data_IF_717817755050
#
_entry.id   IF_717817755050
#
_cell.length_a   1.000
_cell.length_b   1.000
_cell.length_c   1.000
_cell.angle_alpha   90.00
_cell.angle_beta   90.00
_cell.angle_gamma   90.00
#
_symmetry.space_group_name_H-M   'P 1'
#
loop_
_entity.id
_entity.type
_entity.pdbx_description
1 polymer ?
#
# COMPACT_ATOMS: atom_id res chain seq x y z
N UNK A 1 31.80 -3.14 -89.76
CA UNK A 1 32.00 -1.69 -89.03
C UNK A 1 32.31 -1.73 -87.34
N UNK A 2 33.25 -2.54 -87.01
CA UNK A 2 34.14 -2.51 -85.67
C UNK A 2 33.43 -2.37 -84.36
N UNK A 3 33.29 -3.75 -83.88
CA UNK A 3 34.22 -3.94 -82.58
C UNK A 3 34.38 -2.52 -81.32
N UNK A 4 34.51 -2.46 -80.84
CA UNK A 4 34.95 -2.64 -78.98
C UNK A 4 34.29 -2.95 -77.75
N UNK A 5 34.46 -3.98 -77.41
CA UNK A 5 34.75 -4.44 -75.74
C UNK A 5 34.15 -4.12 -75.24
N UNK A 6 33.52 -5.35 -74.55
CA UNK A 6 33.25 -5.75 -72.84
C UNK A 6 34.79 -5.80 -72.19
N UNK A 7 34.76 -5.24 -71.33
CA UNK A 7 35.35 -5.51 -69.95
C UNK A 7 35.99 -4.27 -68.99
N UNK A 8 35.07 -3.62 -68.89
CA UNK A 8 35.11 -2.70 -66.96
C UNK A 8 33.85 -2.90 -66.06
N UNK A 9 33.17 -4.18 -66.26
CA UNK A 9 32.64 -4.42 -65.23
C UNK A 9 33.25 -5.23 -64.24
N UNK A 10 34.02 -4.45 -63.30
CA UNK A 10 34.35 -5.37 -62.15
C UNK A 10 35.38 -5.14 -60.99
N UNK A 11 35.91 -3.96 -61.02
CA UNK A 11 37.38 -3.67 -60.36
C UNK A 11 36.90 -2.45 -59.77
N UNK A 12 36.36 -1.45 -59.68
CA UNK A 12 36.01 -0.37 -59.08
C UNK A 12 34.87 0.07 -57.50
N UNK A 13 34.03 -1.40 -57.83
CA UNK A 13 33.17 -2.03 -56.53
C UNK A 13 33.91 -2.58 -55.22
N UNK A 14 35.45 -2.85 -55.60
CA UNK A 14 35.97 -3.93 -54.76
C UNK A 14 36.91 -2.29 -53.76
N UNK A 15 37.39 -1.78 -54.78
CA UNK A 15 38.23 -0.64 -54.05
C UNK A 15 37.98 0.31 -52.84
N UNK A 16 36.46 0.72 -52.49
CA UNK A 16 35.72 1.17 -51.53
C UNK A 16 35.83 0.89 -49.94
N UNK A 17 35.70 -0.45 -50.07
CA UNK A 17 35.20 -1.34 -49.22
C UNK A 17 36.50 -1.37 -48.21
N UNK A 18 37.68 -1.30 -48.58
CA UNK A 18 38.91 -1.28 -47.73
C UNK A 18 39.47 -0.02 -47.07
N UNK A 19 38.96 0.62 -47.16
CA UNK A 19 39.17 2.76 -46.80
C UNK A 19 38.22 2.91 -45.89
N UNK A 20 37.13 2.57 -45.37
CA UNK A 20 36.25 2.67 -44.55
C UNK A 20 37.01 2.11 -42.46
N UNK A 21 36.70 1.25 -43.09
CA UNK A 21 37.28 0.40 -41.85
C UNK A 21 38.26 0.67 -41.30
N UNK A 22 39.41 1.78 -41.91
CA UNK A 22 40.93 2.34 -41.18
C UNK A 22 40.63 3.60 -40.22
N UNK A 23 39.29 4.15 -40.11
CA UNK A 23 38.71 5.42 -39.45
C UNK A 23 38.07 4.78 -38.12
N UNK A 24 38.91 3.41 -37.28
CA UNK A 24 37.91 3.41 -36.08
C UNK A 24 39.17 3.14 -35.24
N UNK A 25 40.27 3.40 -35.29
CA UNK A 25 41.72 3.44 -33.95
C UNK A 25 42.23 4.82 -34.30
N UNK A 26 42.13 5.25 -33.14
CA UNK A 26 43.16 6.42 -33.02
C UNK A 26 42.46 8.26 -33.23
N UNK A 27 41.94 8.58 -32.17
CA UNK A 27 42.25 9.79 -31.49
C UNK A 27 41.41 10.37 -30.51
N UNK A 28 41.60 9.92 -29.10
CA UNK A 28 41.06 10.60 -28.26
C UNK A 28 42.11 12.22 -27.88
N UNK A 29 41.03 13.43 -27.67
CA UNK A 29 41.41 13.98 -27.42
C UNK A 29 39.93 15.06 -26.68
N UNK A 30 39.75 15.56 -25.86
CA UNK A 30 38.63 16.20 -24.93
C UNK A 30 38.28 17.86 -26.48
N UNK A 31 36.88 17.23 -26.81
CA UNK A 31 35.92 18.67 -26.95
C UNK A 31 34.81 18.73 -26.56
N UNK A 32 34.40 19.19 -25.16
CA UNK A 32 32.67 19.07 -25.33
C UNK A 32 32.23 20.34 -25.94
N UNK A 33 31.47 19.67 -26.71
CA UNK A 33 30.54 20.85 -27.76
C UNK A 33 29.63 20.28 -26.41
N UNK A 34 29.26 21.43 -26.12
CA UNK A 34 27.54 21.20 -25.06
C UNK A 34 26.54 21.84 -25.84
N UNK A 35 25.48 20.70 -26.37
CA UNK A 35 24.35 20.82 -26.44
C UNK A 35 24.07 21.51 -25.33
N UNK A 36 22.72 22.67 -25.79
CA UNK A 36 22.03 23.19 -24.95
C UNK A 36 20.81 22.05 -24.11
N UNK A 37 20.89 21.92 -23.17
CA UNK A 37 20.29 21.53 -22.04
C UNK A 37 19.14 20.48 -22.36
N UNK A 38 19.26 19.33 -22.32
CA UNK A 38 18.06 18.66 -22.68
C UNK A 38 16.95 18.91 -22.14
N UNK A 39 15.68 19.12 -22.85
CA UNK A 39 14.40 19.36 -21.93
C UNK A 39 14.50 18.35 -21.00
N UNK A 40 14.83 18.54 -19.39
CA UNK A 40 14.21 17.97 -18.55
C UNK A 40 13.02 17.42 -18.09
N UNK A 41 12.01 16.73 -18.78
CA UNK A 41 10.59 16.11 -18.53
C UNK A 41 11.03 15.65 -17.55
N UNK A 42 10.14 16.45 -16.08
CA UNK A 42 10.17 15.56 -15.18
C UNK A 42 9.06 15.00 -15.07
N UNK A 43 9.47 13.56 -15.17
CA UNK A 43 8.33 12.55 -15.44
C UNK A 43 7.38 12.34 -14.12
N UNK A 44 7.86 12.97 -12.67
CA UNK A 44 7.23 13.30 -11.89
C UNK A 44 6.33 14.32 -11.73
N UNK A 45 5.97 15.04 -12.19
CA UNK A 45 5.07 16.15 -12.71
C UNK A 45 3.86 15.84 -14.11
N UNK A 46 4.12 14.84 -14.35
CA UNK A 46 3.56 13.84 -15.31
C UNK A 46 1.71 14.07 -14.71
N UNK A 47 0.97 14.64 -15.29
CA UNK A 47 -0.72 14.63 -14.67
C UNK A 47 -0.92 12.93 -15.08
N UNK A 48 -1.09 11.80 -14.35
CA UNK A 48 -1.94 10.80 -14.75
C UNK A 48 -3.45 11.02 -14.23
N UNK A 49 -3.91 11.46 -13.82
CA UNK A 49 -5.15 11.62 -13.70
C UNK A 49 -6.18 12.64 -13.26
N UNK A 50 -6.94 12.84 -12.37
CA UNK A 50 -7.53 13.78 -11.53
C UNK A 50 -8.47 12.98 -10.27
N UNK A 51 -8.89 13.56 -9.38
CA UNK A 51 -9.59 13.14 -8.15
C UNK A 51 -10.82 14.32 -8.00
N UNK A 52 -11.74 13.26 -7.98
CA UNK A 52 -13.38 14.34 -7.86
C UNK A 52 -13.78 14.50 -6.49
N UNK A 53 -13.17 13.77 -5.36
CA UNK A 53 -13.18 13.88 -4.00
C UNK A 53 -11.85 14.53 -3.32
N UNK A 54 -11.92 14.50 -1.92
CA UNK A 54 -10.48 14.78 -1.17
C UNK A 54 -10.01 13.40 -0.92
N UNK A 55 -9.29 13.16 -1.47
CA UNK A 55 -8.42 11.67 -1.06
C UNK A 55 -7.42 12.02 -0.12
N UNK A 56 -7.91 11.94 1.26
CA UNK A 56 -7.48 11.96 2.87
C UNK A 56 -6.20 11.15 3.19
N UNK A 57 -5.61 10.80 4.08
CA UNK A 57 -4.28 9.80 4.85
C UNK A 57 -4.75 9.95 6.15
N UNK A 58 -5.39 10.63 6.63
CA UNK A 58 -5.54 11.69 8.42
C UNK A 58 -6.16 10.32 8.69
N UNK A 59 -7.31 10.01 8.50
CA UNK A 59 -7.92 8.56 9.23
C UNK A 59 -7.46 7.09 8.79
N UNK A 60 -6.59 6.91 8.33
CA UNK A 60 -6.04 5.72 7.62
C UNK A 60 -5.62 4.85 8.75
N UNK A 61 -5.30 5.40 9.75
CA UNK A 61 -4.65 4.72 11.11
C UNK A 61 -5.62 4.28 12.04
N UNK A 62 -6.82 5.48 11.94
CA UNK A 62 -7.79 5.33 12.76
C UNK A 62 -9.27 4.82 12.77
N UNK A 63 -9.32 4.79 11.34
CA UNK A 63 -11.15 4.17 10.39
C UNK A 63 -10.70 3.93 9.51
N UNK A 64 -11.87 3.41 8.47
CA UNK A 64 -11.65 3.31 7.15
C UNK A 64 -11.24 4.99 6.64
N UNK A 65 -10.60 5.03 5.28
CA UNK A 65 -10.21 6.17 4.83
C UNK A 65 -10.52 6.10 3.17
N UNK A 66 -10.49 6.93 2.33
CA UNK A 66 -11.04 6.90 1.32
C UNK A 66 -10.23 6.54 0.65
N UNK A 67 -8.57 6.86 0.50
CA UNK A 67 -7.30 6.96 0.13
C UNK A 67 -6.50 5.35 0.10
N UNK A 68 -7.10 5.09 1.33
CA UNK A 68 -7.42 3.56 1.90
C UNK A 68 -8.08 2.77 1.04
N UNK A 69 -9.26 3.25 0.57
CA UNK A 69 -10.30 2.20 -0.12
C UNK A 69 -8.96 2.27 -1.69
N UNK A 70 -8.80 3.76 -1.96
CA UNK A 70 -8.00 3.44 -3.57
C UNK A 70 -7.12 2.90 -3.49
N UNK A 71 -6.31 2.76 -2.76
CA UNK A 71 -4.73 1.85 -2.53
C UNK A 71 -5.55 0.49 -2.88
N UNK A 72 -6.38 -0.05 -1.64
CA UNK A 72 -6.72 -1.57 -1.84
C UNK A 72 -7.35 -1.89 -2.91
N UNK A 73 -8.20 -1.12 -3.52
CA UNK A 73 -9.17 -1.16 -4.23
C UNK A 73 -7.93 -0.91 -6.31
N UNK A 74 -7.17 -0.51 -5.92
CA UNK A 74 -6.20 -0.40 -6.99
C UNK A 74 -5.28 -1.77 -6.92
N UNK A 75 -4.74 -1.93 -5.80
CA UNK A 75 -3.59 -3.53 -6.05
C UNK A 75 -4.88 -4.56 -6.26
N UNK A 76 -6.14 -4.59 -5.49
CA UNK A 76 -7.33 -5.68 -6.14
C UNK A 76 -7.50 -5.74 -7.67
N UNK A 77 -7.60 -4.82 -8.26
CA UNK A 77 -7.82 -4.59 -9.91
C UNK A 77 -6.83 -5.12 -10.47
N UNK A 78 -5.66 -4.82 -9.73
CA UNK A 78 -4.63 -5.33 -10.82
C UNK A 78 -4.15 -6.39 -10.63
N UNK A 79 -4.13 -7.52 -9.72
CA UNK A 79 -4.34 -8.40 -8.84
C UNK A 79 -5.43 -9.43 -10.00
N UNK A 80 -6.55 -9.11 -10.30
CA UNK A 80 -7.62 -9.53 -10.59
C UNK A 80 -7.45 -9.25 -12.33
N UNK A 81 -6.57 -8.33 -12.58
CA UNK A 81 -6.35 -8.05 -14.28
C UNK A 81 -5.28 -9.60 -14.84
N UNK A 82 -4.23 -9.29 -13.66
CA UNK A 82 -3.27 -10.33 -13.87
C UNK A 82 -3.24 -12.02 -14.00
N UNK A 83 -4.45 -12.30 -13.02
CA UNK A 83 -4.91 -13.39 -12.71
C UNK A 83 -6.46 -14.07 -12.54
N UNK A 84 -7.13 -13.20 -13.59
CA UNK A 84 -8.39 -13.88 -13.81
C UNK A 84 -8.51 -14.28 -15.31
N UNK A 85 -8.97 -15.60 -15.52
CA UNK A 85 -8.97 -16.35 -16.90
C UNK A 85 -10.35 -16.19 -17.54
N UNK A 86 -10.30 -16.80 -18.61
CA UNK A 86 -11.24 -17.11 -19.46
C UNK A 86 -12.41 -17.25 -18.44
N UNK A 87 -12.32 -18.53 -17.35
CA UNK A 87 -12.96 -19.52 -16.37
C UNK A 87 -13.46 -18.98 -15.38
N UNK A 88 -12.79 -18.32 -14.82
CA UNK A 88 -12.42 -18.27 -13.17
C UNK A 88 -11.49 -16.91 -13.25
N UNK A 89 -12.33 -16.04 -12.42
CA UNK A 89 -12.11 -14.51 -11.75
C UNK A 89 -11.63 -15.28 -10.09
N UNK A 90 -9.93 -14.78 -9.65
CA UNK A 90 -10.21 -15.09 -8.39
C UNK A 90 -10.75 -14.11 -7.33
N UNK A 91 -11.21 -14.71 -5.96
CA UNK A 91 -11.37 -13.78 -5.08
C UNK A 91 -10.59 -14.02 -4.03
N UNK A 92 -9.94 -12.21 -4.30
CA UNK A 92 -8.93 -11.46 -2.98
C UNK A 92 -9.07 -10.64 -2.00
N UNK A 93 -8.25 -11.14 -1.20
CA UNK A 93 -8.67 -10.10 0.38
C UNK A 93 -7.27 -9.46 0.30
N UNK A 94 -7.43 -7.84 0.23
CA UNK A 94 -6.51 -7.14 0.07
C UNK A 94 -6.30 -6.26 1.05
N UNK A 95 -5.06 -6.27 2.09
CA UNK A 95 -4.63 -5.63 3.61
C UNK A 95 -3.91 -4.11 3.02
N UNK A 96 -3.77 -3.15 3.46
CA UNK A 96 -3.05 -2.02 2.96
C UNK A 96 -2.67 -1.60 4.76
N UNK A 97 -1.55 -1.39 4.74
CA UNK A 97 -1.16 -0.55 6.15
C UNK A 97 -1.36 0.88 5.88
N UNK A 98 -2.55 1.41 6.95
CA UNK A 98 -2.43 2.63 7.34
C UNK A 98 -1.33 3.81 7.37
N UNK A 99 -0.48 3.39 8.36
CA UNK A 99 0.79 4.09 8.70
C UNK A 99 1.63 4.50 7.43
N UNK A 100 1.40 3.68 6.11
CA UNK A 100 2.39 3.87 5.28
C UNK A 100 1.66 5.09 4.17
N UNK A 101 0.42 5.66 4.37
CA UNK A 101 -0.43 6.84 3.82
C UNK A 101 -0.09 7.63 4.17
N UNK A 102 -0.17 8.82 4.10
CA UNK A 102 -0.35 9.94 4.57
C UNK A 102 -0.47 11.34 3.05
N UNK A 103 -0.53 12.26 4.38
CA UNK A 103 -0.80 13.63 2.82
C UNK A 103 -2.19 13.34 2.68
N UNK A 104 -2.81 14.56 1.84
CA UNK A 104 -3.82 14.54 0.88
C UNK A 104 -3.74 15.47 0.07
N UNK A 105 -4.89 14.91 -1.52
CA UNK A 105 -4.80 15.37 -2.79
C UNK A 105 -6.35 15.70 -2.72
N UNK A 106 -6.30 17.60 -2.64
CA UNK A 106 -7.19 18.32 -2.96
C UNK A 106 -8.25 17.99 -3.81
N UNK A 107 -9.66 17.60 -3.59
CA UNK A 107 -10.63 17.27 -4.79
C UNK A 107 -10.77 18.80 -5.67
N UNK A 108 -10.77 17.93 -7.14
CA UNK A 108 -10.72 18.81 -8.32
C UNK A 108 -9.61 18.87 -8.98
N UNK A 109 -8.21 18.43 -8.06
CA UNK A 109 -6.69 18.20 -8.47
C UNK A 109 -6.49 17.36 -9.42
N UNK A 110 -5.49 17.73 -10.24
CA UNK A 110 -4.75 16.67 -11.16
C UNK A 110 -4.16 15.57 -10.28
N UNK A 111 -3.75 14.75 -10.68
CA UNK A 111 -2.75 13.96 -9.69
C UNK A 111 -1.93 13.43 -11.06
N UNK A 112 -0.65 14.11 -10.44
CA UNK A 112 0.68 13.88 -10.55
C UNK A 112 1.13 12.51 -10.11
N UNK A 113 2.12 11.99 -10.82
CA UNK A 113 3.14 10.73 -9.97
C UNK A 113 3.85 11.38 -9.10
N UNK A 114 4.05 12.95 -8.65
CA UNK A 114 4.91 13.16 -7.46
C UNK A 114 3.76 13.10 -6.14
N UNK A 115 2.84 13.78 -6.79
CA UNK A 115 1.88 13.47 -5.46
C UNK A 115 1.20 11.96 -5.14
N UNK A 116 1.45 10.93 -5.82
CA UNK A 116 1.37 9.65 -5.63
C UNK A 116 2.74 9.25 -4.46
N UNK A 117 3.75 9.92 -4.86
CA UNK A 117 4.98 9.54 -4.77
C UNK A 117 4.87 10.44 -2.48
N UNK A 118 4.58 11.74 -2.78
CA UNK A 118 3.77 12.02 -1.86
C UNK A 118 2.96 11.30 -0.70
N UNK A 119 2.12 10.97 -1.48
CA UNK A 119 0.47 10.18 -0.43
C UNK A 119 1.56 8.79 0.14
N UNK A 120 2.63 7.92 -0.43
CA UNK A 120 3.13 6.64 0.28
C UNK A 120 4.17 6.97 1.25
N UNK A 121 4.50 6.69 1.95
CA UNK A 121 5.84 6.61 2.87
C UNK A 121 6.38 5.68 2.34
N UNK A 122 6.91 4.85 1.67
CA UNK A 122 7.31 3.85 1.23
C UNK A 122 6.72 2.98 0.19
N UNK A 123 7.14 2.38 -1.15
CA UNK A 123 6.82 2.05 -2.15
C UNK A 123 6.75 -0.01 -1.67
N UNK A 124 5.50 -0.15 -1.16
CA UNK A 124 5.90 -1.69 -1.08
C UNK A 124 5.63 -2.98 -2.20
N UNK A 125 6.46 -4.02 -2.07
CA UNK A 125 6.83 -5.01 -3.21
C UNK A 125 5.31 -5.86 -2.54
N UNK A 126 4.47 -5.67 -3.30
CA UNK A 126 3.25 -6.75 -2.98
C UNK A 126 3.83 -8.39 -2.95
N UNK A 127 2.54 -9.28 -2.28
CA UNK A 127 2.90 -10.81 -1.95
C UNK A 127 1.42 -11.64 -2.05
N UNK A 128 1.20 -12.47 -2.16
CA UNK A 128 0.00 -13.34 -2.08
C UNK A 128 0.08 -14.65 -1.39
N UNK A 129 -0.92 -15.01 -0.73
CA UNK A 129 -0.74 -16.68 -0.28
C UNK A 129 -1.93 -16.51 -0.13
N UNK A 130 -2.61 -17.71 0.20
CA UNK A 130 -3.69 -18.58 0.94
C UNK A 130 -3.81 -19.26 2.28
N UNK A 131 -4.32 -18.47 2.96
CA UNK A 131 -4.20 -18.61 4.49
C UNK A 131 -5.99 -18.81 4.74
N UNK A 132 -5.99 -19.99 5.91
CA UNK A 132 -7.10 -19.95 6.83
C UNK A 132 -7.64 -18.66 7.40
N UNK A 133 -9.31 -18.87 7.58
CA UNK A 133 -10.05 -17.87 8.21
C UNK A 133 -9.50 -17.45 9.52
N UNK A 134 -9.35 -18.20 10.22
CA UNK A 134 -8.28 -18.13 11.45
C UNK A 134 -7.38 -17.42 11.49
N UNK A 135 -6.55 -17.29 10.53
CA UNK A 135 -5.03 -16.74 11.01
C UNK A 135 -5.58 -14.87 10.52
N UNK A 136 -5.75 -14.86 9.19
CA UNK A 136 -6.61 -13.75 8.74
C UNK A 136 -7.31 -13.10 9.72
N UNK A 137 -8.34 -13.66 10.25
CA UNK A 137 -9.34 -12.79 11.79
C UNK A 137 -8.17 -12.37 12.70
N UNK A 138 -7.13 -13.44 13.17
CA UNK A 138 -6.09 -13.61 14.37
C UNK A 138 -5.40 -11.89 14.09
N UNK A 139 -5.29 -11.52 12.75
CA UNK A 139 -4.23 -10.68 12.35
C UNK A 139 -5.16 -9.44 12.12
N UNK A 140 -6.16 -9.41 11.57
CA UNK A 140 -7.61 -8.10 12.09
C UNK A 140 -7.77 -7.87 13.32
N UNK A 141 -7.63 -8.55 14.09
CA UNK A 141 -7.77 -8.36 15.62
C UNK A 141 -6.77 -8.16 15.83
N UNK A 142 -4.96 -8.34 15.89
CA UNK A 142 -4.48 -7.83 15.86
C UNK A 142 -3.56 -6.12 15.73
N UNK A 143 -4.61 -6.11 14.55
CA UNK A 143 -4.63 -4.54 13.99
C UNK A 143 -4.82 -3.55 14.60
N UNK A 144 -5.71 -3.80 15.87
CA UNK A 144 -6.55 -2.74 16.33
C UNK A 144 -6.15 -2.76 17.96
N UNK A 145 -5.22 -3.77 18.25
CA UNK A 145 -4.67 -4.30 19.96
C UNK A 145 -4.08 -3.10 20.58
N UNK A 146 -3.61 -2.33 19.68
CA UNK A 146 -2.30 -0.95 20.39
C UNK A 146 -3.13 -0.02 20.36
N UNK A 147 -4.78 -0.21 19.52
CA UNK A 147 -5.59 1.25 18.91
C UNK A 147 -5.77 2.10 20.62
N UNK A 148 -5.71 3.37 20.18
CA UNK A 148 -5.60 4.74 21.32
C UNK A 148 -6.53 5.61 20.49
N UNK A 149 -7.69 6.16 20.72
CA UNK A 149 -8.52 7.22 20.78
C UNK A 149 -7.58 8.12 19.59
N UNK A 150 -6.79 8.90 20.31
CA UNK A 150 -6.22 9.66 19.96
C UNK A 150 -5.02 9.35 18.31
N UNK A 151 -4.48 8.61 18.28
CA UNK A 151 -3.58 8.24 17.39
C UNK A 151 -4.13 7.21 16.35
N UNK A 152 -5.48 6.58 16.79
CA UNK A 152 -5.57 5.03 16.40
C UNK A 152 -4.63 3.69 16.90
N UNK A 153 -4.43 3.12 15.48
CA UNK A 153 -3.27 2.13 15.80
C UNK A 153 -1.84 2.18 14.90
N UNK A 154 -0.72 1.96 14.75
CA UNK A 154 0.31 1.56 13.60
C UNK A 154 -0.23 0.59 13.12
N UNK A 155 -0.79 -0.10 13.32
CA UNK A 155 -0.79 -1.59 12.84
C UNK A 155 -2.02 -1.67 12.21
N UNK A 156 -3.01 -0.39 12.04
CA UNK A 156 -4.22 -0.60 11.44
C UNK A 156 -4.11 -1.05 10.02
N UNK A 157 -5.21 -1.79 9.29
CA UNK A 157 -5.06 -2.24 8.28
C UNK A 157 -6.65 -1.48 7.58
N UNK A 158 -6.16 -1.09 5.72
CA UNK A 158 -7.51 -0.59 5.00
C UNK A 158 -7.20 -1.94 4.05
N UNK A 159 -8.88 -2.33 3.72
CA UNK A 159 -9.12 -3.21 3.44
C UNK A 159 -9.80 -2.89 1.84
N UNK A 160 -9.94 -4.08 0.71
CA UNK A 160 -10.49 -4.45 0.21
C UNK A 160 -11.22 -5.88 -0.18
N UNK A 161 -12.15 -6.27 -0.60
CA UNK A 161 -12.71 -7.37 -0.51
C UNK A 161 -13.53 -8.24 0.31
N UNK A 162 -14.14 -7.31 1.63
CA UNK A 162 -14.03 -7.63 2.67
C UNK A 162 -14.98 -6.50 3.47
N UNK A 163 -15.57 -6.81 4.54
CA UNK A 163 -16.25 -6.31 5.81
C UNK A 163 -15.66 -6.85 7.29
N UNK A 164 -15.29 -5.26 7.65
CA UNK A 164 -14.96 -6.02 8.97
C UNK A 164 -15.54 -4.84 9.96
N UNK A 165 -15.61 -5.70 11.16
CA UNK A 165 -16.62 -4.91 12.22
C UNK A 165 -15.76 -5.26 13.49
N UNK A 166 -15.18 -3.84 13.95
CA UNK A 166 -14.76 -4.38 15.67
C UNK A 166 -15.77 -3.64 16.24
N UNK A 167 -15.48 -4.02 17.74
CA UNK A 167 -15.85 -3.54 19.22
C UNK A 167 -15.40 -3.69 20.24
N UNK A 168 -15.04 -2.35 20.51
CA UNK A 168 -13.92 -1.66 21.81
C UNK A 168 -14.39 -2.33 23.33
N UNK A 169 -15.30 -2.31 23.18
CA UNK A 169 -16.14 -3.16 24.75
C UNK A 169 -15.23 -3.99 24.67
N UNK A 170 -14.93 -4.67 23.96
CA UNK A 170 -13.90 -6.36 23.88
C UNK A 170 -12.41 -6.08 24.45
N UNK A 171 -11.67 -6.79 25.26
CA UNK A 171 -10.53 -6.81 25.22
C UNK A 171 -9.98 -7.01 24.13
N UNK A 172 -8.48 -6.20 23.58
CA UNK A 172 -7.54 -6.12 22.97
C UNK A 172 -7.30 -8.14 22.56
N UNK A 173 -7.52 -8.55 21.26
CA UNK A 173 -7.29 -10.10 20.70
C UNK A 173 -8.87 -10.42 20.96
N UNK A 174 -9.56 -9.95 21.07
CA UNK A 174 -11.22 -10.25 20.80
C UNK A 174 -12.41 -8.89 20.21
N UNK A 175 -11.69 -8.29 19.78
CA UNK A 175 -12.65 -7.43 19.02
C UNK A 175 -13.07 -6.91 17.46
N UNK A 176 -12.83 -8.28 17.35
CA UNK A 176 -12.91 -8.91 15.26
C UNK A 176 -14.74 -9.22 16.25
N UNK A 177 -15.78 -8.39 15.87
CA UNK A 177 -17.41 -9.16 16.06
C UNK A 177 -17.89 -9.29 14.89
N UNK A 178 -17.75 -9.07 13.77
CA UNK A 178 -17.59 -9.86 11.81
C UNK A 178 -16.75 -9.82 11.14
N UNK A 179 -16.50 -10.32 10.50
CA UNK A 179 -15.56 -10.43 9.31
C UNK A 179 -16.43 -10.99 8.03
N UNK A 180 -16.74 -10.21 7.37
CA UNK A 180 -17.47 -10.99 5.73
C UNK A 180 -16.62 -10.95 4.20
N UNK A 181 -16.63 -11.86 3.85
CA UNK A 181 -15.86 -11.34 2.57
C UNK A 181 -16.82 -11.69 1.45
N UNK A 182 -16.20 -11.02 0.06
CA UNK A 182 -17.11 -11.16 -1.11
C UNK A 182 -17.16 -12.48 -1.54
N UNK A 183 -18.09 -12.98 -2.13
CA UNK A 183 -18.21 -14.06 -2.83
C UNK A 183 -19.02 -14.09 -3.92
N UNK A 184 -18.02 -14.50 -5.02
CA UNK A 184 -17.96 -14.44 -6.61
C UNK A 184 -19.20 -15.85 -6.99
N UNK A 185 -19.05 -16.62 -6.47
CA UNK A 185 -20.70 -17.47 -6.84
C UNK A 185 -21.65 -17.43 -6.30
N UNK A 186 -21.81 -16.25 -5.54
CA UNK A 186 -23.29 -16.33 -4.49
C UNK A 186 -24.08 -14.77 -4.34
N UNK A 187 -23.08 -13.84 -5.00
CA UNK A 187 -23.47 -12.43 -5.72
C UNK A 187 -24.02 -12.09 -3.75
N UNK A 188 -22.39 -11.22 -3.31
CA UNK A 188 -22.80 -10.97 -1.98
C UNK A 188 -21.84 -10.96 -1.08
N UNK A 189 -21.89 -11.28 0.29
CA UNK A 189 -21.04 -11.31 1.13
C UNK A 189 -20.89 -12.42 2.10
N UNK A 190 -20.22 -12.82 2.64
CA UNK A 190 -20.55 -13.98 3.44
C UNK A 190 -19.10 -14.13 4.64
N UNK A 191 -20.02 -14.53 5.63
CA UNK A 191 -18.73 -14.97 7.14
C UNK A 191 -17.74 -15.59 6.57
N UNK A 192 -16.77 -15.25 6.87
CA UNK A 192 -15.32 -15.68 6.78
C UNK A 192 -15.38 -16.74 7.86
N UNK A 193 -15.08 -18.26 7.72
CA UNK A 193 -14.87 -19.11 7.33
C UNK A 193 -13.47 -19.44 8.78
N UNK A 194 -13.50 -19.90 9.82
CA UNK A 194 -12.11 -20.28 10.23
C UNK A 194 -11.40 -21.54 9.67
N UNK A 195 -11.99 -22.24 8.99
CA UNK A 195 -11.31 -23.72 8.51
C UNK A 195 -11.30 -23.42 7.04
N UNK A 196 -12.03 -22.34 6.31
CA UNK A 196 -11.93 -21.97 4.67
C UNK A 196 -10.58 -21.89 4.55
N UNK A 197 -10.03 -21.54 2.85
CA UNK A 197 -8.85 -20.66 3.29
C UNK A 197 -9.29 -19.70 1.51
N UNK A 198 -8.58 -18.85 1.79
CA UNK A 198 -9.00 -17.53 1.21
C UNK A 198 -7.60 -16.49 0.80
N UNK A 199 -7.77 -16.05 -0.78
CA UNK A 199 -6.49 -16.21 -1.44
C UNK A 199 -6.22 -14.01 -0.69
N UNK A 200 -5.01 -13.84 -0.17
CA UNK A 200 -5.06 -12.60 -0.13
C UNK A 200 -3.58 -11.94 -0.36
N UNK A 201 -3.75 -10.54 -0.49
CA UNK A 201 -2.72 -9.98 -0.94
C UNK A 201 -2.21 -8.76 0.13
N UNK A 202 -1.42 -8.21 -0.13
CA UNK A 202 -0.39 -7.41 0.93
C UNK A 202 1.00 -7.09 0.20
N UNK A 203 1.47 -6.14 1.37
CA UNK A 203 3.07 -5.68 0.94
C UNK A 203 3.68 -7.01 1.73
N UNK A 204 4.95 -7.10 1.21
CA UNK A 204 6.24 -7.96 1.67
C UNK A 204 6.37 -7.56 3.40
N UNK A 205 6.49 -6.14 3.92
CA UNK A 205 6.46 -6.03 5.12
C UNK A 205 5.59 -6.57 5.93
N UNK A 206 4.23 -6.29 5.53
CA UNK A 206 3.31 -6.36 6.46
C UNK A 206 3.04 -8.04 6.38
N UNK A 207 3.45 -8.86 5.15
CA UNK A 207 3.27 -10.42 5.65
C UNK A 207 4.67 -10.47 6.79
N UNK A 208 5.76 -9.86 6.62
CA UNK A 208 7.23 -10.63 7.49
C UNK A 208 6.42 -10.38 9.33
N UNK A 209 5.94 -8.90 9.17
CA UNK A 209 5.01 -8.05 10.38
C UNK A 209 4.30 -9.27 11.34
N UNK A 210 3.09 -9.65 10.46
CA UNK A 210 2.22 -10.23 10.86
C UNK A 210 1.59 -11.51 10.60
N UNK A 211 2.65 -12.27 9.54
CA UNK A 211 2.47 -13.68 9.29
C UNK A 211 3.44 -14.41 9.33
N UNK A 212 3.99 -13.89 10.07
CA UNK A 212 5.68 -14.72 10.39
C UNK A 212 5.88 -15.93 9.99
N UNK A 213 5.03 -17.42 10.02
CA UNK A 213 4.92 -18.79 9.89
C UNK A 213 4.11 -18.78 8.78
N UNK A 214 3.88 -17.99 8.10
CA UNK A 214 3.11 -18.37 6.64
C UNK A 214 4.17 -18.21 5.32
N UNK A 215 3.64 -18.88 4.69
CA UNK A 215 4.54 -18.39 3.17
C UNK A 215 4.03 -17.92 2.52
N UNK A 216 4.44 -16.92 2.04
CA UNK A 216 4.27 -15.85 0.77
C UNK A 216 4.85 -16.23 -0.88
N UNK A 217 3.99 -15.63 -1.90
CA UNK A 217 4.62 -15.72 -3.16
C UNK A 217 4.69 -14.21 -2.83
N UNK A 218 5.79 -13.70 -4.10
CA UNK A 218 6.61 -12.29 -4.72
C UNK A 218 5.03 -12.25 -6.03
N UNK A 219 4.79 -10.88 -6.21
CA UNK A 219 3.98 -10.57 -7.11
C UNK A 219 4.91 -9.61 -8.02
N UNK A 220 4.93 -9.54 -8.93
CA UNK A 220 5.89 -8.33 -10.25
C UNK A 220 5.05 -7.35 -10.04
N UNK A 221 4.57 -6.68 -8.97
CA UNK A 221 3.76 -5.42 -8.83
C UNK A 221 3.96 -5.17 -7.44
N UNK A 222 3.79 -3.45 -7.01
CA UNK A 222 3.84 -2.71 -5.79
C UNK A 222 3.19 -2.29 -5.91
N UNK A 223 2.43 -1.38 -4.51
CA UNK A 223 1.56 -0.32 -3.97
C UNK A 223 1.35 0.78 -5.15
N UNK A 224 2.56 1.37 -5.27
CA UNK A 224 2.71 2.79 -6.33
C UNK A 224 2.55 1.86 -7.52
N UNK A 225 2.75 1.17 -7.57
CA UNK A 225 2.57 0.75 -9.64
C UNK A 225 1.07 0.03 -9.76
N UNK A 226 0.84 -0.51 -9.11
CA UNK A 226 -0.68 -1.14 -9.07
C UNK A 226 -1.66 0.22 -9.01
N UNK A 227 -1.54 1.73 -7.92
CA UNK A 227 -2.40 2.52 -7.71
C UNK A 227 -1.97 3.52 -8.85
N UNK A 228 -0.82 3.63 -9.61
CA UNK A 228 -0.57 4.66 -10.54
C UNK A 228 -1.27 4.02 -12.15
N UNK A 229 -1.00 2.54 -12.00
CA UNK A 229 -2.10 2.15 -13.40
C UNK A 229 -3.32 1.99 -13.21
N UNK A 230 -3.80 2.08 -12.16
CA UNK A 230 -5.25 2.25 -11.88
C UNK A 230 -6.04 3.73 -11.90
N UNK A 231 -5.13 4.73 -11.88
CA UNK A 231 -5.49 5.93 -11.62
C UNK A 231 -5.24 6.34 -13.70
N UNK A 232 -4.27 5.80 -14.16
CA UNK A 232 -4.21 6.06 -15.71
C UNK A 232 -5.15 5.37 -16.27
N UNK A 233 -5.78 4.21 -15.79
CA UNK A 233 -7.12 3.35 -16.31
C UNK A 233 -8.09 4.29 -15.96
N UNK A 234 -8.56 4.80 -15.11
CA UNK A 234 -9.69 5.06 -14.72
C UNK A 234 -9.91 6.61 -15.04
N UNK A 235 -8.77 7.74 -15.04
CA UNK A 235 -8.64 8.80 -15.50
C UNK A 235 -9.32 9.90 -14.49
N UNK A 236 -9.97 9.07 -13.94
CA UNK A 236 -10.61 10.12 -12.72
C UNK A 236 -11.17 9.49 -11.61
N UNK A 237 -10.63 9.30 -10.63
CA UNK A 237 -10.99 8.50 -8.96
C UNK A 237 -11.87 9.26 -8.10
N UNK A 238 -12.56 8.71 -7.67
CA UNK A 238 -13.63 9.13 -6.67
C UNK A 238 -14.09 8.22 -5.57
N UNK A 239 -13.09 7.68 -5.10
CA UNK A 239 -13.11 6.59 -3.31
C UNK A 239 -13.93 7.06 -2.65
N UNK A 240 -14.89 6.42 -2.39
CA UNK A 240 -16.08 6.90 -0.91
C UNK A 240 -14.99 5.60 0.87
N UNK A 241 -15.63 6.58 1.35
CA UNK A 241 -15.90 5.57 2.75
C UNK A 241 -17.35 5.11 2.72
N UNK A 242 -17.21 3.71 2.58
CA UNK A 242 -18.19 2.55 2.33
C UNK A 242 -18.91 1.52 3.40
N UNK A 243 -18.19 1.84 4.64
CA UNK A 243 -18.44 1.17 5.70
C UNK A 243 -17.51 -0.18 5.69
N UNK A 244 -16.59 -0.29 5.17
CA UNK A 244 -15.45 -1.56 4.81
C UNK A 244 -14.98 -2.32 6.17
N UNK A 245 -14.77 -1.05 7.05
CA UNK A 245 -14.18 -0.75 8.43
C UNK A 245 -15.29 -0.48 9.52
N UNK A 246 -15.82 -0.98 10.14
CA UNK A 246 -16.61 0.21 11.24
C UNK A 246 -16.38 -0.73 12.73
N UNK A 247 -16.09 0.41 13.06
CA UNK A 247 -15.50 0.54 14.60
C UNK A 247 -16.87 0.84 15.81
N UNK A 248 -17.28 -0.21 16.32
CA UNK A 248 -18.12 0.49 17.39
C UNK A 248 -17.32 0.81 18.86
N UNK A 249 -18.06 1.68 19.60
CA UNK A 249 -17.81 1.86 21.02
C UNK A 249 -16.28 2.07 21.42
N UNK A 250 -15.81 3.52 20.46
CA UNK A 250 -14.30 3.56 20.24
C UNK A 250 -13.74 4.18 21.26
N UNK A 251 -15.01 4.96 22.14
CA UNK A 251 -14.75 5.67 23.60
C UNK A 251 -14.34 4.50 24.61
N UNK A 252 -14.41 3.46 24.53
CA UNK A 252 -13.90 2.26 25.57
C UNK A 252 -12.67 2.15 25.51
N UNK A 253 -11.61 2.32 24.15
CA UNK A 253 -10.39 1.79 24.06
C UNK A 253 -9.68 2.53 24.95
N UNK A 254 -8.35 1.92 25.20
CA UNK A 254 -7.89 2.83 26.23
C UNK A 254 -7.35 4.46 25.46
N UNK A 255 -7.61 5.44 26.91
CA UNK A 255 -6.93 7.06 26.12
C UNK A 255 -5.80 6.67 26.88
N UNK A 256 -4.85 7.73 25.92
CA UNK A 256 -3.29 8.02 26.83
C UNK A 256 -3.62 8.82 27.94
N UNK A 257 -5.21 9.19 28.74
CA UNK A 257 -5.07 10.01 29.66
C UNK A 257 -5.31 9.06 31.08
N UNK A 258 -5.32 7.87 30.87
CA UNK A 258 -5.36 7.42 32.02
C UNK A 258 -4.37 6.10 32.49
N UNK A 259 -3.36 7.15 32.96
CA UNK A 259 -2.40 6.44 34.12
C UNK A 259 -2.30 7.58 34.77
N UNK A 260 -3.48 7.96 36.35
CA UNK A 260 -3.38 8.94 37.12
C UNK A 260 -4.36 8.35 38.07
N UNK A 261 -5.03 6.82 38.21
CA UNK A 261 -5.82 6.84 39.27
C UNK A 261 -5.17 5.39 40.36
N UNK A 262 -3.81 5.74 40.56
CA UNK A 262 -3.35 4.58 41.65
C UNK A 262 -2.69 5.53 42.62
N UNK A 263 -2.38 6.62 42.50
CA UNK A 263 -2.01 6.92 43.82
C UNK A 263 -2.18 7.91 44.84
N UNK A 264 -3.80 7.88 44.80
CA UNK A 264 -4.20 9.06 45.63
C UNK A 264 -4.64 7.85 47.17
N UNK A 265 -4.79 6.68 47.08
CA UNK A 265 -4.88 5.72 48.19
C UNK A 265 -3.59 5.21 48.85
N UNK A 266 -2.52 5.22 48.13
CA UNK A 266 -0.61 5.10 48.48
C UNK A 266 -0.60 6.41 48.95
N UNK A 267 -0.86 7.38 48.76
CA UNK A 267 -0.49 8.88 49.23
C UNK A 267 -1.43 8.80 50.93
N UNK A 268 -2.32 8.66 50.61
CA UNK A 268 -3.03 8.83 52.21
C UNK A 268 -2.88 7.44 53.19
N UNK A 269 -2.56 6.35 52.81
CA UNK A 269 -1.63 5.14 53.54
C UNK A 269 -0.71 5.85 54.16
N UNK A 270 0.65 6.42 53.73
CA UNK A 270 1.70 7.37 53.63
C UNK A 270 2.16 8.49 54.92
N UNK A 271 0.31 9.05 53.82
CA UNK A 271 0.48 10.21 55.17
C UNK A 271 -0.28 10.04 56.42
N UNK A 272 -0.69 8.80 56.98
CA UNK A 272 -1.67 8.40 57.81
C UNK A 272 -0.59 7.49 58.54
N UNK A 273 0.21 6.55 58.27
CA UNK A 273 1.70 6.11 58.76
C UNK A 273 2.31 7.15 59.50
N UNK A 274 2.93 8.16 58.49
CA UNK A 274 4.06 9.48 59.02
C UNK A 274 3.09 10.05 60.41
N UNK A 275 1.75 10.00 60.20
CA UNK A 275 1.13 10.65 61.37
C UNK A 275 1.10 10.10 62.90
N UNK A 276 0.76 8.63 62.47
CA UNK A 276 0.91 7.43 64.15
C UNK A 276 2.41 7.45 64.15
N UNK A 277 3.44 7.36 62.92
CA UNK A 277 4.31 7.71 63.63
C UNK A 277 5.21 8.70 64.53
N UNK A 278 4.86 9.94 64.00
CA UNK A 278 4.68 11.52 65.03
C UNK A 278 4.23 11.38 66.47
N UNK A 279 2.62 10.39 66.53
CA UNK A 279 2.44 10.75 67.63
C UNK A 279 2.68 9.93 68.48
N UNK A 280 3.55 8.78 68.01
CA UNK A 280 4.34 7.42 69.08
C UNK A 280 5.37 7.93 69.70
N UNK A 281 5.86 8.80 69.00
CA UNK A 281 6.91 9.45 69.12
C UNK A 281 7.04 10.93 70.62
N UNK A 282 5.56 11.41 70.85
CA UNK A 282 5.20 12.34 71.70
C UNK A 282 5.10 11.40 72.93
#
# INVERSE_FOLDING_TARGET
MTILSATRCFCIKMLLFITINVILIGLSSSSVINAPDSIFFNENAEIIGMTAVDLDASPCMKEECNLGNLVADSIRYEYLVEHATNTEVPNVIVLVQGKNLKGMIEKGSNITRENLIGTMSKDGSLVKAKLTGAIIKDVLDKSVAKYNQKNGSPDFVQVAGAFIEFNFTMEAGKRLVSSKVLCVDCNGFIEMKDTEKYDIVMTEDLSKASFSNEQFTGLNTTEYSSLEKFIIKNQIVYPAVEGRITLHNVDDAPSSAVTMKMSVLLMGVVLIFHQFVSFVRS
#
